data_IF_105594501375
#
_entry.id   IF_105594501375
#
_cell.length_a   1.000
_cell.length_b   1.000
_cell.length_c   1.000
_cell.angle_alpha   90.00
_cell.angle_beta   90.00
_cell.angle_gamma   90.00
#
_symmetry.space_group_name_H-M   'P 1'
#
loop_
_entity.id
_entity.type
_entity.pdbx_description
1 polymer ?
#
# COMPACT_ATOMS: atom_id res chain seq x y z
N UNK A 1 21.11 12.91 7.84
CA UNK A 1 20.72 11.62 7.24
C UNK A 1 19.90 11.27 8.42
N UNK A 2 18.39 11.77 8.96
CA UNK A 2 17.71 10.52 9.70
C UNK A 2 16.39 11.04 9.60
N UNK A 3 16.22 11.56 8.22
CA UNK A 3 14.97 11.62 7.57
C UNK A 3 14.24 10.60 6.59
N UNK A 4 14.74 9.88 6.45
CA UNK A 4 14.58 8.71 5.12
C UNK A 4 14.24 7.00 5.96
N UNK A 5 13.88 7.53 7.45
CA UNK A 5 13.63 5.72 8.06
C UNK A 5 11.95 5.66 8.51
N UNK A 6 10.96 6.71 7.53
CA UNK A 6 10.19 6.38 7.92
C UNK A 6 9.20 5.19 6.49
N UNK A 7 9.77 4.10 7.20
CA UNK A 7 9.25 2.84 6.05
C UNK A 7 7.67 3.00 5.54
N UNK A 8 6.97 4.04 5.37
CA UNK A 8 5.73 4.17 4.83
C UNK A 8 4.99 3.15 5.38
N UNK A 9 3.63 3.35 5.91
CA UNK A 9 2.75 2.67 6.02
C UNK A 9 2.21 1.83 4.61
N UNK A 10 1.59 0.49 5.08
CA UNK A 10 1.09 -0.54 3.92
C UNK A 10 -0.29 -0.55 4.08
N UNK A 11 -1.17 0.12 3.22
CA UNK A 11 -2.81 -0.25 2.98
C UNK A 11 -2.97 -1.07 1.90
N UNK A 12 -3.74 -2.36 2.72
CA UNK A 12 -4.03 -3.70 2.07
C UNK A 12 -5.13 -3.28 1.49
N UNK A 13 -5.85 -3.15 0.09
CA UNK A 13 -7.55 -3.17 -0.39
C UNK A 13 -7.60 -4.69 -1.08
N UNK A 14 -8.63 -4.95 -0.39
CA UNK A 14 -9.60 -6.38 -1.21
C UNK A 14 -10.22 -5.77 -2.13
N UNK A 15 -9.90 -6.29 -3.16
CA UNK A 15 -10.72 -5.80 -4.60
C UNK A 15 -12.02 -6.81 -5.04
N UNK A 16 -13.22 -6.67 -4.95
CA UNK A 16 -13.95 -7.28 -5.27
C UNK A 16 -13.97 -7.70 -6.36
N UNK A 17 -13.12 -7.91 -7.78
CA UNK A 17 -13.54 -7.82 -9.07
C UNK A 17 -12.27 -7.88 -9.62
N UNK A 18 -12.23 -9.26 -10.22
CA UNK A 18 -10.92 -9.36 -10.75
C UNK A 18 -10.31 -8.13 -11.35
N UNK A 19 -8.63 -7.58 -11.47
CA UNK A 19 -8.11 -6.47 -11.64
C UNK A 19 -7.54 -6.77 -13.47
N UNK A 20 -7.90 -6.47 -14.47
CA UNK A 20 -7.41 -6.11 -15.45
C UNK A 20 -6.15 -6.14 -15.80
N UNK A 21 -5.18 -6.02 -16.73
CA UNK A 21 -4.14 -5.33 -17.06
C UNK A 21 -4.29 -3.91 -17.34
N UNK A 22 -5.43 -3.23 -17.74
CA UNK A 22 -5.24 -2.41 -18.18
C UNK A 22 -5.56 -1.64 -16.48
N UNK A 23 -6.61 -1.90 -15.94
CA UNK A 23 -6.78 -1.51 -14.59
C UNK A 23 -5.87 -1.01 -13.74
N UNK A 24 -4.66 -2.14 -13.89
CA UNK A 24 -3.32 -2.17 -12.85
C UNK A 24 -2.94 -1.07 -13.22
N UNK A 25 -2.45 -0.77 -14.82
CA UNK A 25 -1.84 0.36 -15.24
C UNK A 25 -2.34 1.55 -14.58
N UNK A 26 -3.93 1.83 -15.22
CA UNK A 26 -4.37 3.37 -14.46
C UNK A 26 -4.53 3.52 -13.27
N UNK A 27 -4.57 2.11 -12.10
CA UNK A 27 -3.96 2.79 -10.73
C UNK A 27 -3.06 3.07 -10.38
N UNK A 28 -2.09 2.33 -11.12
CA UNK A 28 -0.50 2.48 -10.31
C UNK A 28 -0.34 4.00 -11.00
N UNK A 29 -0.63 4.09 -12.42
CA UNK A 29 -0.49 5.57 -12.56
C UNK A 29 -1.36 6.98 -11.57
N UNK A 30 -2.48 6.85 -11.54
CA UNK A 30 -3.26 7.25 -10.16
C UNK A 30 -2.50 7.51 -9.29
N UNK A 31 -2.07 6.42 -8.18
CA UNK A 31 -1.27 6.49 -7.10
C UNK A 31 0.17 6.55 -7.15
N UNK A 32 0.48 6.86 -8.43
CA UNK A 32 2.07 7.15 -8.44
C UNK A 32 2.39 8.93 -8.07
N UNK A 33 1.37 9.50 -7.56
CA UNK A 33 1.58 10.49 -7.13
C UNK A 33 1.43 10.94 -5.09
N UNK A 34 1.06 9.90 -4.64
CA UNK A 34 -0.11 9.41 -3.35
C UNK A 34 1.10 8.25 -2.91
N UNK A 35 1.67 7.66 -3.56
CA UNK A 35 2.51 6.19 -2.84
C UNK A 35 3.61 6.34 -3.67
N UNK A 36 4.49 5.75 -2.63
CA UNK A 36 5.55 5.18 -2.81
C UNK A 36 5.94 3.90 -3.84
N UNK A 37 5.30 2.81 -3.26
CA UNK A 37 4.93 1.83 -4.01
C UNK A 37 3.97 1.20 -4.16
N UNK A 38 3.24 0.43 -4.91
CA UNK A 38 1.52 -0.22 -5.55
C UNK A 38 2.57 -1.85 -5.98
N UNK A 39 1.63 -2.97 -5.31
CA UNK A 39 1.66 -4.42 -5.67
C UNK A 39 0.45 -4.45 -5.85
N UNK A 40 0.22 -5.15 -6.86
CA UNK A 40 -0.97 -6.08 -6.93
C UNK A 40 -0.68 -7.46 -6.90
N UNK A 41 -1.54 -8.30 -5.88
CA UNK A 41 -1.68 -9.54 -5.97
C UNK A 41 -3.12 -10.24 -6.81
N UNK A 42 -2.81 -10.54 -8.22
CA UNK A 42 -3.70 -10.90 -8.46
C UNK A 42 -4.89 -12.25 -8.55
N UNK A 43 -3.20 -13.08 -7.74
CA UNK A 43 -4.08 -14.29 -7.27
C UNK A 43 -5.40 -13.90 -5.77
N UNK A 44 -4.93 -12.87 -4.86
CA UNK A 44 -5.78 -12.84 -3.39
C UNK A 44 -6.38 -11.92 -3.85
N UNK A 45 -6.67 -11.16 -5.19
CA UNK A 45 -7.14 -9.69 -5.59
C UNK A 45 -7.19 -8.62 -4.70
N UNK A 46 -5.74 -8.24 -4.48
CA UNK A 46 -5.43 -7.33 -3.14
C UNK A 46 -4.51 -6.34 -3.76
N UNK A 47 -4.68 -4.83 -3.85
CA UNK A 47 -4.38 -3.99 -3.71
C UNK A 47 -2.95 -3.59 -2.79
N UNK A 48 -2.10 -3.58 -2.40
CA UNK A 48 -1.00 -2.82 -1.43
C UNK A 48 -0.57 -1.46 -1.91
N UNK A 49 -0.47 -0.74 -1.08
CA UNK A 49 -0.32 0.44 -1.52
C UNK A 49 0.93 0.75 -0.64
N UNK A 50 2.07 1.41 -0.32
CA UNK A 50 3.09 1.85 0.64
C UNK A 50 2.83 3.31 0.36
N UNK A 51 2.47 4.08 1.45
CA UNK A 51 2.83 5.43 1.40
C UNK A 51 3.17 6.08 2.53
N UNK A 52 4.23 7.26 2.60
CA UNK A 52 4.29 8.14 4.02
C UNK A 52 2.57 8.67 4.80
N UNK A 53 2.63 8.08 5.82
CA UNK A 53 1.51 8.77 5.96
C UNK A 53 0.08 8.24 5.42
N UNK A 54 -0.05 7.04 4.86
CA UNK A 54 -1.32 6.28 4.83
C UNK A 54 -2.48 6.22 5.26
N UNK A 55 -2.36 6.22 6.34
CA UNK A 55 -4.00 6.95 6.76
C UNK A 55 -4.26 7.68 6.62
N UNK A 56 -3.42 9.00 6.66
CA UNK A 56 -3.97 10.28 6.06
C UNK A 56 -4.67 10.87 4.77
N UNK A 57 -3.81 9.75 4.15
CA UNK A 57 -4.07 9.33 2.58
C UNK A 57 -5.41 8.24 2.00
N UNK A 58 -5.75 7.87 2.99
CA UNK A 58 -6.09 6.52 2.91
C UNK A 58 -7.75 6.84 2.07
N UNK A 59 -8.23 8.42 1.98
CA UNK A 59 -9.32 8.57 1.63
C UNK A 59 -9.17 9.11 -0.06
N UNK A 60 -7.91 9.58 -0.12
CA UNK A 60 -7.38 9.95 -1.96
C UNK A 60 -6.92 8.47 -2.14
N UNK A 61 -6.63 7.40 -1.84
CA UNK A 61 -6.04 6.02 -2.01
C UNK A 61 -7.82 5.30 -2.72
N UNK A 62 -8.82 5.58 -1.62
CA UNK A 62 -9.90 4.93 -2.27
C UNK A 62 -10.81 5.91 -3.19
N UNK A 63 -10.80 7.16 -3.32
CA UNK A 63 -10.83 7.41 -4.41
C UNK A 63 -10.38 7.05 -5.64
N UNK A 64 -8.58 7.11 -5.64
CA UNK A 64 -8.00 7.06 -6.74
C UNK A 64 -8.46 5.46 -7.14
N UNK A 65 -8.34 4.64 -6.61
CA UNK A 65 -9.40 3.25 -7.15
C UNK A 65 -10.65 3.68 -7.18
N UNK A 66 -11.67 3.77 -7.22
CA UNK A 66 -13.29 4.13 -7.08
C UNK A 66 -12.91 4.91 -8.87
N UNK A 67 -12.07 5.95 -9.17
CA UNK A 67 -12.26 6.56 -10.31
C UNK A 67 -11.83 5.60 -11.37
N UNK A 68 -10.73 4.46 -11.26
CA UNK A 68 -10.62 3.40 -12.17
C UNK A 68 -11.82 2.48 -12.64
N UNK A 69 -12.61 2.84 -11.58
CA UNK A 69 -13.61 1.50 -11.69
C UNK A 69 -13.56 0.56 -10.60
N UNK A 70 -13.09 0.24 -10.22
CA UNK A 70 -12.42 -0.81 -8.94
C UNK A 70 -13.01 -0.39 -7.80
N UNK A 71 -13.86 -1.32 -7.23
CA UNK A 71 -14.85 -1.27 -6.04
C UNK A 71 -13.84 -2.28 -4.68
N UNK A 72 -13.31 -0.74 -3.75
CA UNK A 72 -12.41 -1.48 -2.64
C UNK A 72 -13.05 -2.19 -1.73
N UNK A 73 -13.02 -3.31 -1.22
CA UNK A 73 -13.58 -3.88 -0.35
C UNK A 73 -13.05 -3.99 1.07
N UNK A 74 -12.45 -4.53 1.46
CA UNK A 74 -12.08 -4.97 2.87
C UNK A 74 -10.23 -3.82 2.89
N UNK A 75 -10.49 -2.97 3.71
CA UNK A 75 -9.76 -2.31 3.64
C UNK A 75 -8.14 -2.20 5.26
N UNK A 76 -7.47 -3.06 4.78
CA UNK A 76 -6.57 -2.97 6.09
C UNK A 76 -5.15 -2.11 6.21
N UNK A 77 -5.04 -1.42 7.56
CA UNK A 77 -3.72 -0.51 7.45
C UNK A 77 -2.87 -0.88 8.64
N UNK A 78 -1.75 -1.47 7.93
CA UNK A 78 -0.56 -2.14 8.63
C UNK A 78 0.37 -0.77 8.28
N UNK A 79 0.84 -0.59 10.06
CA UNK A 79 1.45 0.82 10.38
C UNK A 79 2.89 0.29 10.39
N UNK A 80 4.12 0.51 9.60
CA UNK A 80 5.18 0.13 9.70
C UNK A 80 5.77 -0.15 11.34
N UNK A 81 6.18 -1.13 11.86
CA UNK A 81 6.35 -1.12 13.39
C UNK A 81 7.93 -0.73 13.24
N UNK A 82 8.55 -0.26 14.32
CA UNK A 82 9.84 0.25 14.26
C UNK A 82 11.02 -1.12 14.40
N UNK A 83 9.97 -2.31 14.83
CA UNK A 83 10.56 -3.34 14.66
C UNK A 83 10.87 -4.12 13.59
N UNK A 84 9.82 -3.73 12.29
CA UNK A 84 10.07 -4.08 10.83
C UNK A 84 11.75 -3.46 10.68
N UNK A 85 11.54 -2.10 10.71
CA UNK A 85 12.46 -1.48 10.30
C UNK A 85 13.71 -1.62 10.98
N UNK A 86 13.95 -2.38 12.24
CA UNK A 86 15.16 -2.96 12.86
C UNK A 86 15.64 -3.92 11.90
N UNK A 87 14.66 -4.87 11.90
CA UNK A 87 14.64 -6.08 11.06
C UNK A 87 15.23 -6.21 9.53
N UNK A 88 14.94 -5.04 9.48
CA UNK A 88 15.34 -4.27 7.67
C UNK A 88 16.70 -3.64 7.64
N UNK A 89 17.06 -3.31 9.05
CA UNK A 89 18.28 -2.35 9.03
C UNK A 89 19.58 -3.33 9.59
N UNK A 90 19.25 -4.15 10.26
CA UNK A 90 19.88 -5.19 10.94
C UNK A 90 20.21 -6.64 10.44
N UNK A 91 19.33 -7.03 10.01
CA UNK A 91 18.82 -7.94 9.53
C UNK A 91 18.70 -9.21 10.88
N UNK A 92 18.39 -9.20 12.09
CA UNK A 92 18.49 -9.66 13.75
C UNK A 92 16.60 -9.38 13.97
N UNK A 93 16.10 -10.48 14.39
CA UNK A 93 14.72 -10.07 14.77
C UNK A 93 14.99 -9.61 16.58
N UNK A 94 14.33 -8.70 16.37
CA UNK A 94 13.92 -8.64 18.49
C UNK A 94 13.79 -9.86 18.95
N UNK A 95 14.27 -10.75 19.48
CA UNK A 95 13.75 -11.96 20.25
C UNK A 95 13.22 -11.44 22.14
N UNK A 96 12.13 -11.97 21.90
CA UNK A 96 11.28 -11.94 23.52
C UNK A 96 12.41 -12.29 24.43
#
# INVERSE_FOLDING_TARGET
>A
LKQQVGSGDVVEVALSAAMDEPAETAVTAQLGGLADQVWLDATRQMLSVRALHAVGQLAAILAAITQVGLQPGEVRVRENSLEDVFIQLTGRRLRE
#
